data_IF_181567230207
#
_entry.id   IF_181567230207
#
_cell.length_a   1.000
_cell.length_b   1.000
_cell.length_c   1.000
_cell.angle_alpha   90.00
_cell.angle_beta   90.00
_cell.angle_gamma   90.00
#
_symmetry.space_group_name_H-M   'P 1'
#
loop_
_entity.id
_entity.type
_entity.pdbx_description
1 polymer ?
#
# COMPACT_ATOMS: atom_id res chain seq x y z
N UNK A 1 8.08 22.29 22.22
CA UNK A 1 7.82 22.92 21.05
C UNK A 1 7.85 21.60 20.00
N UNK A 2 6.33 20.95 20.05
CA UNK A 2 6.19 20.02 19.35
C UNK A 2 5.84 20.38 17.36
N UNK A 3 7.36 19.22 17.03
CA UNK A 3 7.34 19.82 15.30
C UNK A 3 6.06 19.44 15.15
N UNK A 4 5.14 20.20 14.01
CA UNK A 4 4.65 19.65 13.49
C UNK A 4 4.77 18.51 12.19
N UNK A 5 4.76 17.33 12.11
CA UNK A 5 5.50 16.94 11.31
C UNK A 5 4.74 16.85 10.02
N UNK A 6 5.16 17.39 9.20
CA UNK A 6 4.03 17.78 7.97
C UNK A 6 4.76 16.81 6.80
N UNK A 7 3.66 16.01 6.20
CA UNK A 7 4.06 15.02 5.18
C UNK A 7 3.53 15.65 3.74
N UNK A 8 4.21 15.44 2.59
CA UNK A 8 3.50 16.05 1.27
C UNK A 8 2.84 14.55 0.86
N UNK A 9 1.44 14.51 0.25
CA UNK A 9 1.16 13.98 -0.49
C UNK A 9 0.81 13.89 -1.29
N UNK A 10 1.17 13.36 -2.64
CA UNK A 10 1.37 14.06 -4.08
C UNK A 10 -0.25 13.12 -4.45
N UNK A 11 -1.39 13.56 -4.62
CA UNK A 11 -2.36 12.99 -5.42
C UNK A 11 -3.01 13.30 -7.00
N UNK A 12 -2.63 12.11 -7.52
CA UNK A 12 -3.54 12.39 -8.86
C UNK A 12 -5.06 12.33 -8.94
N UNK A 13 -5.77 13.44 -8.49
CA UNK A 13 -7.44 13.70 -8.43
C UNK A 13 -7.87 13.91 -9.81
N UNK A 14 -8.57 13.01 -10.45
CA UNK A 14 -9.43 12.44 -11.83
C UNK A 14 -10.61 13.84 -11.37
N UNK A 15 -10.20 15.36 -10.96
CA UNK A 15 -11.02 16.10 -11.13
C UNK A 15 -11.57 16.27 -12.57
N UNK A 16 -12.92 15.57 -13.21
CA UNK A 16 -13.64 16.30 -14.06
C UNK A 16 -13.46 17.48 -14.91
N UNK A 17 -12.10 18.15 -15.21
CA UNK A 17 -11.49 19.51 -15.56
C UNK A 17 -12.06 19.33 -17.18
N UNK A 18 -13.64 19.83 -17.12
CA UNK A 18 -13.86 19.93 -18.57
C UNK A 18 -12.92 21.30 -18.95
N UNK A 19 -11.58 21.20 -20.07
CA UNK A 19 -11.41 21.99 -20.42
C UNK A 19 -12.41 22.52 -21.56
N UNK A 20 -12.55 23.94 -21.75
CA UNK A 20 -13.71 24.77 -22.11
C UNK A 20 -13.81 24.31 -24.09
N UNK A 21 -12.57 23.48 -24.68
CA UNK A 21 -12.36 23.48 -25.93
C UNK A 21 -12.41 21.71 -26.34
N UNK A 22 -14.25 21.96 -27.10
CA UNK A 22 -14.03 20.45 -27.88
C UNK A 22 -13.87 18.95 -27.88
N UNK A 23 -12.71 18.85 -26.93
CA UNK A 23 -12.36 17.55 -26.79
C UNK A 23 -12.67 16.82 -25.36
N UNK A 24 -13.61 15.51 -25.39
CA UNK A 24 -14.01 15.08 -24.48
C UNK A 24 -12.97 14.17 -23.97
N UNK A 25 -12.05 13.98 -23.36
CA UNK A 25 -10.73 13.57 -22.79
C UNK A 25 -10.68 14.12 -21.09
N UNK A 26 -10.37 13.05 -20.49
CA UNK A 26 -10.38 12.93 -19.17
C UNK A 26 -8.98 12.76 -18.67
N UNK A 27 -8.31 13.91 -18.71
CA UNK A 27 -6.82 14.32 -18.50
C UNK A 27 -6.43 13.97 -16.55
N UNK A 28 -5.86 12.92 -16.20
CA UNK A 28 -5.89 13.18 -14.86
C UNK A 28 -4.65 14.73 -14.62
N UNK A 29 -5.26 14.95 -13.52
CA UNK A 29 -4.42 16.69 -12.89
C UNK A 29 -4.16 16.12 -11.70
N UNK A 30 -2.83 16.32 -11.44
CA UNK A 30 -1.73 16.42 -9.97
C UNK A 30 -1.87 17.48 -9.49
N UNK A 31 -2.45 17.34 -8.06
CA UNK A 31 -2.11 18.00 -6.96
C UNK A 31 -1.70 17.59 -5.64
N UNK A 32 -0.71 18.63 -5.11
CA UNK A 32 -0.09 18.31 -3.94
C UNK A 32 -0.57 18.74 -2.62
N UNK A 33 -1.01 18.02 -1.57
CA UNK A 33 -1.35 18.59 -0.47
C UNK A 33 -0.94 17.73 0.46
N UNK A 34 -0.80 18.77 1.51
CA UNK A 34 -0.06 18.58 2.82
C UNK A 34 -1.18 18.50 3.78
N UNK A 35 -0.62 17.21 4.10
CA UNK A 35 -1.55 16.62 5.53
C UNK A 35 -0.71 16.33 6.38
N UNK A 36 -1.46 16.08 7.67
CA UNK A 36 -0.76 15.82 9.41
C UNK A 36 -0.92 14.19 9.41
N UNK A 37 0.54 13.78 10.14
CA UNK A 37 0.45 12.40 10.00
C UNK A 37 1.02 11.99 11.46
N UNK A 38 0.50 11.72 12.69
CA UNK A 38 1.08 11.87 13.79
C UNK A 38 1.85 10.63 14.45
N UNK A 39 1.67 9.26 13.20
CA UNK A 39 1.99 8.13 13.99
C UNK A 39 2.83 7.75 12.85
N UNK A 40 3.76 8.77 11.67
CA UNK A 40 4.70 8.57 10.84
C UNK A 40 4.93 7.16 10.38
N UNK A 41 3.46 6.42 10.12
CA UNK A 41 3.19 5.22 9.35
C UNK A 41 3.62 5.27 7.44
N UNK A 42 3.45 6.13 6.91
CA UNK A 42 3.30 6.55 5.65
C UNK A 42 4.95 6.15 4.86
N UNK A 43 4.76 5.66 3.98
CA UNK A 43 5.49 5.53 3.10
C UNK A 43 5.64 6.52 1.88
N UNK A 44 6.61 6.47 1.13
CA UNK A 44 6.35 7.11 -0.50
C UNK A 44 5.63 5.54 -1.51
N UNK A 45 4.82 6.03 -1.72
CA UNK A 45 3.98 5.28 -3.15
C UNK A 45 2.59 4.63 -2.13
N UNK A 46 2.30 4.97 -0.87
CA UNK A 46 1.26 4.86 -0.33
C UNK A 46 -0.13 5.08 -0.80
N UNK A 47 -0.73 4.74 -1.11
CA UNK A 47 -2.40 4.86 -0.83
C UNK A 47 -3.28 5.43 -0.17
N UNK A 48 -3.40 6.40 -0.17
CA UNK A 48 -3.96 6.72 1.77
C UNK A 48 -5.54 7.95 1.16
N UNK A 49 -6.25 7.87 2.42
CA UNK A 49 -7.65 8.53 2.26
C UNK A 49 -7.01 9.74 3.13
N UNK A 50 -7.88 11.27 2.87
CA UNK A 50 -7.31 12.38 3.85
C UNK A 50 -8.11 12.55 4.23
N UNK A 51 -8.25 13.48 5.41
CA UNK A 51 -9.95 13.39 6.37
C UNK A 51 -9.43 15.38 6.01
N UNK A 52 -10.44 15.72 5.33
CA UNK A 52 -10.19 17.19 6.10
C UNK A 52 -10.29 17.60 7.25
N UNK A 53 -9.81 18.80 7.83
CA UNK A 53 -9.83 19.03 9.67
C UNK A 53 -10.95 20.44 9.54
N UNK A 54 -12.03 20.51 10.67
CA UNK A 54 -12.99 21.75 10.85
C UNK A 54 -11.98 22.55 11.21
N UNK A 55 -10.81 22.81 11.77
CA UNK A 55 -9.56 24.16 12.05
C UNK A 55 -8.37 23.42 11.35
N UNK A 56 -7.69 24.77 10.77
CA UNK A 56 -6.84 24.49 10.24
C UNK A 56 -5.64 24.55 11.05
N UNK A 57 -4.59 22.90 11.50
CA UNK A 57 -3.70 23.31 12.43
C UNK A 57 -2.30 24.00 12.01
N UNK A 58 -2.14 24.24 10.91
CA UNK A 58 -0.84 25.29 10.18
C UNK A 58 -1.71 25.97 9.04
N UNK A 59 -0.99 27.22 8.21
CA UNK A 59 -0.99 27.52 6.55
C UNK A 59 -1.37 26.40 5.82
N UNK A 60 -0.20 25.29 5.49
CA UNK A 60 -0.40 24.33 4.51
C UNK A 60 -0.88 23.38 5.03
N UNK A 61 -1.59 22.89 6.48
CA UNK A 61 -1.84 21.54 6.60
C UNK A 61 -3.01 21.53 7.15
N UNK A 62 -4.15 21.50 6.01
CA UNK A 62 -5.53 21.12 6.15
C UNK A 62 -6.38 20.02 6.70
N UNK A 63 -5.34 18.80 5.91
CA UNK A 63 -5.91 17.58 6.23
C UNK A 63 -4.85 17.24 7.12
N UNK A 64 -5.92 15.65 7.50
CA UNK A 64 -5.05 15.17 8.40
C UNK A 64 -5.26 13.50 7.57
N UNK A 65 -4.29 12.58 8.05
CA UNK A 65 -3.91 11.24 7.24
C UNK A 65 -5.46 10.22 8.41
N UNK A 66 -6.56 9.80 7.37
CA UNK A 66 -7.51 8.97 8.26
C UNK A 66 -6.97 7.62 8.01
N UNK A 67 -6.37 7.24 7.37
CA UNK A 67 -6.18 5.53 6.91
C UNK A 67 -5.16 5.51 5.80
N UNK A 68 -4.49 4.77 5.97
CA UNK A 68 -4.09 3.73 4.79
C UNK A 68 -4.82 2.99 4.19
N UNK A 69 -4.76 2.95 2.95
CA UNK A 69 -5.94 2.27 1.81
C UNK A 69 -4.99 0.75 1.53
N UNK A 70 -3.87 1.31 0.76
CA UNK A 70 -2.90 0.28 0.28
C UNK A 70 -1.78 0.65 0.57
N UNK A 71 -0.86 -0.48 1.20
CA UNK A 71 0.44 0.10 1.80
C UNK A 71 1.28 -0.68 0.69
N UNK A 72 2.28 -0.07 -0.03
CA UNK A 72 3.54 -0.70 -0.76
C UNK A 72 3.84 -1.63 -0.04
N UNK A 73 3.71 -2.60 -0.50
CA UNK A 73 4.76 -4.02 -0.33
C UNK A 73 3.98 -4.88 0.44
N UNK A 74 2.32 -4.56 0.72
CA UNK A 74 1.69 -5.69 1.79
C UNK A 74 0.27 -4.59 1.19
N UNK A 75 -0.18 -4.88 0.32
CA UNK A 75 -1.45 -4.73 -0.19
C UNK A 75 -2.42 -5.73 0.05
N UNK A 76 -3.65 -5.47 1.17
CA UNK A 76 -4.60 -5.92 0.88
C UNK A 76 -5.89 -6.08 0.02
N UNK A 77 -6.38 -7.26 -0.38
CA UNK A 77 -7.78 -6.88 -1.35
C UNK A 77 -8.72 -6.35 -0.24
N UNK A 78 -9.63 -5.58 -0.85
CA UNK A 78 -10.67 -5.14 0.40
C UNK A 78 -11.82 -5.99 -0.04
N UNK A 79 -12.17 -6.76 -1.37
CA UNK A 79 -12.74 -8.07 -1.36
C UNK A 79 -12.64 -8.98 -0.72
N UNK A 80 -11.55 -9.59 -0.49
CA UNK A 80 -11.23 -11.11 -0.09
C UNK A 80 -10.94 -11.39 0.87
N UNK A 81 -9.60 -9.56 1.37
CA UNK A 81 -9.27 -9.74 2.63
C UNK A 81 -7.82 -11.05 2.76
N UNK A 82 -7.41 -11.02 1.61
CA UNK A 82 -5.79 -11.53 1.16
C UNK A 82 -5.02 -10.91 0.76
N UNK A 83 -3.62 -10.82 1.63
CA UNK A 83 -2.76 -10.25 0.42
C UNK A 83 -2.39 -10.90 -0.73
N UNK A 84 -2.25 -9.70 -1.96
CA UNK A 84 -2.29 -9.63 -2.96
C UNK A 84 -0.92 -8.69 -3.55
N UNK A 85 0.22 -9.74 -4.83
CA UNK A 85 1.09 -9.39 -5.13
C UNK A 85 0.21 -8.74 -6.70
N UNK A 86 -0.08 -7.59 -7.46
CA UNK A 86 -0.59 -6.60 -8.26
C UNK A 86 -1.96 -7.93 -8.87
N UNK A 87 -2.24 -8.62 -9.37
CA UNK A 87 -3.24 -9.31 -10.21
C UNK A 87 -3.17 -11.12 -9.45
N UNK A 88 -2.36 -11.33 -8.30
CA UNK A 88 -1.87 -12.79 -7.83
C UNK A 88 -2.45 -12.50 -6.13
N UNK A 89 -3.14 -13.30 -5.59
CA UNK A 89 -2.87 -13.27 -4.31
C UNK A 89 -1.68 -14.47 -3.95
N UNK A 90 -1.26 -13.51 -2.57
CA UNK A 90 0.14 -14.42 -1.81
C UNK A 90 -0.41 -15.38 -1.19
N UNK A 91 -0.90 -16.41 -1.45
CA UNK A 91 -1.50 -17.57 -1.01
C UNK A 91 -0.33 -18.33 0.37
N UNK A 92 -1.03 -17.69 1.38
CA UNK A 92 0.10 -17.70 2.58
C UNK A 92 -0.54 -19.90 2.60
N UNK A 93 0.96 -20.04 3.17
CA UNK A 93 1.44 -21.68 3.11
C UNK A 93 -0.02 -22.01 4.49
N UNK A 94 -1.00 -21.70 4.55
CA UNK A 94 -1.80 -21.81 5.93
C UNK A 94 -3.13 -21.64 5.36
N UNK A 95 -3.26 -21.65 4.27
CA UNK A 95 -4.35 -22.56 3.34
C UNK A 95 -4.31 -24.00 3.17
N UNK A 96 -3.95 -24.79 4.38
CA UNK A 96 -3.46 -25.95 4.50
C UNK A 96 -4.90 -27.16 3.97
N UNK A 97 -5.10 -26.73 3.00
CA UNK A 97 -6.32 -27.43 2.37
C UNK A 97 -6.02 -27.74 1.00
N UNK A 98 -4.82 -27.39 0.44
CA UNK A 98 -4.15 -27.83 -1.23
C UNK A 98 -2.29 -27.95 -0.70
N UNK A 99 -2.03 -28.36 -0.01
CA UNK A 99 -1.08 -29.08 -0.10
C UNK A 99 -1.24 -30.35 -0.86
N UNK A 100 -0.63 -30.55 -2.19
CA UNK A 100 -0.33 -31.89 -2.26
C UNK A 100 0.76 -32.86 -1.87
N UNK A 101 0.06 -34.17 -1.74
CA UNK A 101 1.60 -35.26 -0.83
C UNK A 101 2.92 -35.14 -1.69
N UNK A 102 2.94 -34.38 -3.06
CA UNK A 102 3.49 -33.79 -3.79
C UNK A 102 4.68 -32.92 -3.37
N UNK A 103 3.79 -31.89 -2.99
CA UNK A 103 4.51 -30.34 -2.58
C UNK A 103 5.06 -30.60 -1.07
N UNK A 104 4.36 -31.55 -0.23
CA UNK A 104 5.28 -31.90 1.14
C UNK A 104 6.66 -32.50 0.58
N UNK A 105 6.57 -33.38 0.18
CA UNK A 105 7.89 -34.48 -0.48
C UNK A 105 8.78 -33.62 -0.91
N UNK A 106 8.45 -32.88 -2.07
CA UNK A 106 9.31 -31.72 -2.53
C UNK A 106 10.06 -30.58 -1.30
N UNK A 107 9.44 -30.20 -0.37
CA UNK A 107 10.19 -29.36 0.44
C UNK A 107 11.04 -30.30 1.39
N UNK A 108 10.36 -31.36 1.60
CA UNK A 108 10.87 -32.15 2.41
C UNK A 108 12.76 -32.54 2.06
N UNK A 109 12.71 -32.77 0.91
CA UNK A 109 14.27 -33.25 -0.18
C UNK A 109 14.94 -32.01 0.24
N UNK A 110 14.02 -30.84 -0.62
CA UNK A 110 15.03 -29.64 -0.04
C UNK A 110 15.75 -28.99 1.04
N UNK A 111 14.55 -29.67 2.13
CA UNK A 111 15.43 -28.86 3.81
C UNK A 111 16.64 -29.95 3.80
N UNK A 112 16.35 -31.59 3.28
CA UNK A 112 17.23 -32.07 3.52
C UNK A 112 18.60 -32.07 3.09
N UNK A 113 18.37 -31.48 1.88
CA UNK A 113 19.88 -31.37 0.68
C UNK A 113 20.91 -29.62 1.31
N UNK A 114 19.78 -28.54 2.44
CA UNK A 114 20.22 -27.56 3.32
C UNK A 114 21.10 -27.94 4.36
N UNK A 115 20.56 -29.07 5.11
CA UNK A 115 21.45 -29.48 6.17
C UNK A 115 22.71 -30.63 6.31
N UNK A 116 23.05 -31.12 4.89
CA UNK A 116 23.78 -31.62 4.34
C UNK A 116 24.92 -30.61 3.99
N UNK A 117 24.70 -29.71 3.74
CA UNK A 117 25.32 -28.06 3.18
C UNK A 117 25.77 -27.31 4.27
N UNK A 118 25.31 -27.60 5.29
CA UNK A 118 26.10 -27.07 6.91
C UNK A 118 27.08 -27.61 7.22
N UNK A 119 27.10 -29.07 7.20
CA UNK A 119 28.10 -29.88 7.81
C UNK A 119 29.80 -30.07 7.52
N UNK A 120 29.84 -29.73 6.41
CA UNK A 120 30.96 -29.69 6.21
C UNK A 120 31.85 -28.51 6.72
N UNK A 121 33.07 -28.75 7.32
CA UNK A 121 34.29 -27.30 7.88
C UNK A 121 34.49 -26.24 6.99
#
# INVERSE_FOLDING_TARGET
>A
MNKLHRRTFDYCVCDDWGDPKEFREFFNKRKTYFAHDPLQQCVVGDIVLLKALPERRSKHVKHELAEIVFKVGNVIDPITGKPCAGTRFLENLSDSENLTEADTTYLSEKLQELKVCSTDK
#
